data_IF_363275483360
#
_entry.id   IF_363275483360
#
_cell.length_a   1.000
_cell.length_b   1.000
_cell.length_c   1.000
_cell.angle_alpha   90.00
_cell.angle_beta   90.00
_cell.angle_gamma   90.00
#
_symmetry.space_group_name_H-M   'P 1'
#
loop_
_entity.id
_entity.type
_entity.pdbx_description
1 polymer ?
#
# COMPACT_ATOMS: atom_id res chain seq x y z
N UNK A 1 20.26 -14.12 -0.19
CA UNK A 1 19.46 -12.75 -0.44
C UNK A 1 19.34 -12.32 0.29
N UNK A 2 18.97 -11.05 -0.78
CA UNK A 2 18.53 -9.44 0.53
C UNK A 2 16.79 -9.87 0.70
N UNK A 3 16.20 -9.87 2.36
CA UNK A 3 15.02 -9.70 2.17
C UNK A 3 14.29 -8.47 1.33
N UNK A 4 12.71 -9.06 1.38
CA UNK A 4 11.91 -8.32 0.44
C UNK A 4 11.73 -7.09 1.60
N UNK A 5 11.60 -6.14 1.33
CA UNK A 5 11.30 -5.13 2.18
C UNK A 5 10.10 -4.32 1.45
N UNK A 6 8.56 -5.07 2.74
CA UNK A 6 7.38 -4.61 2.65
C UNK A 6 6.98 -3.26 3.37
N UNK A 7 6.38 -2.30 2.43
CA UNK A 7 5.70 -1.44 3.24
C UNK A 7 4.11 -1.76 3.48
N UNK A 8 3.73 -1.44 5.05
CA UNK A 8 2.59 -1.69 6.07
C UNK A 8 2.29 -0.45 6.21
N UNK A 9 1.13 0.12 5.10
CA UNK A 9 0.46 1.18 5.65
C UNK A 9 -0.74 1.00 6.43
N UNK A 10 -0.69 1.31 7.64
CA UNK A 10 -1.56 1.36 8.82
C UNK A 10 -2.49 2.78 8.82
N UNK A 11 -2.91 2.34 7.69
CA UNK A 11 -4.29 3.99 7.41
C UNK A 11 -5.24 3.47 7.30
N UNK A 12 -6.40 4.00 7.27
CA UNK A 12 -7.64 3.68 6.68
C UNK A 12 -8.49 3.06 7.78
N UNK A 13 -9.28 3.06 7.32
CA UNK A 13 -11.21 2.18 8.10
C UNK A 13 -11.35 0.84 7.95
N UNK A 14 -12.43 0.68 8.12
CA UNK A 14 -12.61 -0.65 8.22
C UNK A 14 -11.82 -2.01 8.81
N UNK A 15 -11.20 -2.07 9.71
CA UNK A 15 -10.58 -3.01 10.47
C UNK A 15 -9.24 -2.79 10.18
N UNK A 16 -9.16 -2.17 9.01
CA UNK A 16 -7.65 -2.62 8.29
C UNK A 16 -6.45 -2.44 9.76
N UNK A 17 -6.29 -1.04 10.29
CA UNK A 17 -5.68 -0.97 11.28
C UNK A 17 -5.19 -1.81 12.37
N UNK A 18 -6.26 -3.00 12.51
CA UNK A 18 -6.07 -4.11 13.22
C UNK A 18 -5.50 -5.38 12.64
N UNK A 19 -5.90 -5.12 11.23
CA UNK A 19 -5.53 -6.11 10.32
C UNK A 19 -4.35 -6.27 9.80
N UNK A 20 -3.42 -5.17 9.99
CA UNK A 20 -2.07 -4.14 9.39
C UNK A 20 -0.66 -4.98 10.56
N UNK A 21 -1.46 -5.46 11.94
CA UNK A 21 -0.92 -5.46 12.83
C UNK A 21 -0.57 -7.44 12.84
N UNK A 22 -1.58 -7.65 12.61
CA UNK A 22 -1.51 -9.07 11.97
C UNK A 22 -0.24 -9.36 11.00
N UNK A 23 -0.57 -8.78 10.02
CA UNK A 23 0.12 -8.94 8.83
C UNK A 23 1.82 -8.67 8.76
N UNK A 24 2.08 -7.82 9.49
CA UNK A 24 3.34 -7.45 9.95
C UNK A 24 3.68 -8.45 11.13
N UNK A 25 2.95 -9.14 12.29
CA UNK A 25 3.65 -10.55 12.54
C UNK A 25 3.82 -11.57 11.75
N UNK A 26 2.50 -11.95 11.15
CA UNK A 26 2.90 -13.18 9.81
C UNK A 26 4.35 -12.80 9.41
N UNK A 27 4.19 -11.51 8.55
CA UNK A 27 5.92 -11.12 7.63
C UNK A 27 6.83 -11.44 8.51
N UNK A 28 6.72 -10.88 9.54
CA UNK A 28 8.18 -10.82 10.53
C UNK A 28 8.88 -12.23 11.05
N UNK A 29 7.59 -12.89 10.78
CA UNK A 29 8.05 -14.47 11.21
C UNK A 29 8.77 -14.97 10.01
N UNK A 30 9.03 -14.72 9.06
CA UNK A 30 9.27 -15.11 7.86
C UNK A 30 11.13 -14.81 8.02
N UNK A 31 12.11 -15.76 7.20
CA UNK A 31 12.86 -14.99 7.04
C UNK A 31 13.48 -14.29 5.38
N UNK A 32 12.60 -14.38 4.49
CA UNK A 32 12.59 -13.36 3.51
C UNK A 32 12.25 -12.71 3.25
N UNK A 33 11.41 -11.62 4.38
CA UNK A 33 10.39 -10.72 4.36
C UNK A 33 10.89 -9.80 5.20
N UNK A 34 10.80 -8.10 5.21
CA UNK A 34 11.07 -7.36 6.13
C UNK A 34 9.70 -6.48 6.01
N UNK A 35 8.89 -6.72 6.91
CA UNK A 35 7.66 -5.86 7.16
C UNK A 35 8.08 -4.39 7.80
N UNK A 36 7.33 -3.22 7.12
CA UNK A 36 8.15 -1.96 7.94
C UNK A 36 6.50 -1.00 8.04
N UNK A 37 5.86 -0.73 9.08
CA UNK A 37 4.59 -0.61 9.45
C UNK A 37 4.66 1.35 9.46
N UNK A 38 3.80 2.18 8.86
CA UNK A 38 4.10 3.09 8.84
C UNK A 38 2.58 3.94 8.82
N UNK A 39 1.92 4.45 9.34
CA UNK A 39 1.11 5.37 9.75
C UNK A 39 0.86 6.83 9.01
N UNK A 40 2.16 6.67 8.25
CA UNK A 40 2.35 8.09 7.40
C UNK A 40 2.34 8.04 5.98
N UNK A 41 0.99 8.76 5.47
CA UNK A 41 0.71 8.20 3.63
C UNK A 41 1.83 9.35 3.15
N UNK A 42 2.35 10.18 3.83
CA UNK A 42 3.67 11.11 2.75
C UNK A 42 4.71 10.42 2.96
N UNK A 43 4.89 9.43 2.74
CA UNK A 43 5.98 8.08 2.57
C UNK A 43 5.63 8.18 0.93
N UNK A 44 4.29 7.77 0.84
CA UNK A 44 4.29 7.50 -1.22
C UNK A 44 4.57 8.35 -1.40
N UNK A 45 4.92 9.65 -1.15
CA UNK A 45 5.04 11.11 -2.37
C UNK A 45 6.56 11.13 -1.61
N UNK A 46 6.92 10.31 -0.61
CA UNK A 46 8.87 10.43 -0.78
C UNK A 46 10.10 9.96 -1.37
N UNK A 47 11.14 10.31 -1.39
CA UNK A 47 12.29 9.48 -1.97
C UNK A 47 12.07 8.31 -0.90
N UNK A 48 11.64 7.74 0.09
CA UNK A 48 12.05 6.60 0.64
C UNK A 48 11.12 5.61 0.24
N UNK A 49 10.14 5.79 -0.51
CA UNK A 49 9.57 4.80 -1.41
C UNK A 49 9.84 3.89 -2.37
N UNK A 50 11.13 4.11 -2.50
CA UNK A 50 11.74 3.53 -3.75
C UNK A 50 12.89 2.20 -2.74
N UNK A 51 12.50 2.49 -1.45
CA UNK A 51 13.66 1.74 -0.86
C UNK A 51 12.49 0.27 -0.34
N UNK A 52 11.35 0.42 -0.43
CA UNK A 52 10.19 -0.77 -0.49
C UNK A 52 10.41 -1.44 -1.83
N UNK A 53 10.08 -3.14 -1.75
CA UNK A 53 9.71 -3.20 -2.70
C UNK A 53 8.39 -3.85 -2.67
N UNK A 54 7.40 -3.90 -1.82
CA UNK A 54 6.00 -4.02 -1.98
C UNK A 54 5.36 -2.99 -1.24
N UNK A 55 4.41 -2.46 -1.49
CA UNK A 55 3.06 -1.85 -0.83
C UNK A 55 2.33 -2.57 0.12
N UNK A 56 1.77 -2.54 0.64
CA UNK A 56 0.47 -3.37 1.78
C UNK A 56 -0.20 -2.09 1.99
N UNK A 57 -1.83 -2.17 1.89
CA UNK A 57 -2.77 -1.09 1.77
C UNK A 57 -4.20 -2.02 2.09
N UNK A 58 -4.76 -1.29 2.96
CA UNK A 58 -6.28 -1.99 2.81
C UNK A 58 -7.70 -1.29 3.24
N UNK A 59 -6.88 0.21 3.08
CA UNK A 59 -8.14 1.23 3.51
C UNK A 59 -8.74 1.79 2.24
N UNK A 60 -9.73 2.82 2.11
CA UNK A 60 -10.48 3.61 0.86
C UNK A 60 -11.84 2.56 0.77
N UNK A 61 -12.61 2.46 1.84
CA UNK A 61 -13.90 2.20 1.75
C UNK A 61 -14.59 2.98 1.45
N UNK A 62 -14.50 4.44 1.85
CA UNK A 62 -15.46 5.58 1.44
C UNK A 62 -14.83 6.72 0.64
N UNK A 63 -15.46 7.47 -0.16
CA UNK A 63 -15.06 8.65 -0.52
C UNK A 63 -14.77 9.82 -0.05
N UNK A 64 -14.27 10.67 0.49
CA UNK A 64 -13.72 11.45 1.92
C UNK A 64 -13.53 10.79 3.15
N UNK A 65 -13.30 9.62 3.02
CA UNK A 65 -12.42 9.17 4.50
C UNK A 65 -11.04 9.89 4.51
N UNK A 66 -10.89 10.30 5.87
CA UNK A 66 -9.44 11.23 5.99
C UNK A 66 -8.52 10.58 5.51
N UNK A 67 -8.45 9.26 5.21
CA UNK A 67 -7.10 8.16 4.76
C UNK A 67 -7.60 7.81 3.09
N UNK A 68 -7.61 8.88 2.23
CA UNK A 68 -8.19 9.28 0.52
C UNK A 68 -6.92 9.64 0.44
N UNK A 69 -5.93 8.88 -0.33
CA UNK A 69 -4.67 9.54 -0.91
C UNK A 69 -4.98 11.21 -1.71
N UNK A 70 -3.62 11.50 -1.28
CA UNK A 70 -3.73 12.69 -2.70
C UNK A 70 -2.81 12.59 -4.20
N UNK A 71 -3.72 13.30 -5.00
CA UNK A 71 -3.64 12.61 -6.28
C UNK A 71 -1.66 12.55 -6.04
N UNK A 72 -0.86 13.06 -5.37
CA UNK A 72 0.55 13.30 -5.92
C UNK A 72 0.48 11.66 -5.32
N UNK A 73 0.36 11.25 -3.93
CA UNK A 73 0.20 10.11 -3.62
C UNK A 73 0.18 9.10 -4.38
N UNK A 74 -1.19 9.13 -4.84
CA UNK A 74 -1.57 8.06 -6.33
C UNK A 74 -1.14 8.22 -7.13
N UNK A 75 -0.32 9.22 -8.18
CA UNK A 75 0.41 8.75 -9.24
C UNK A 75 1.76 8.35 -8.82
N UNK A 76 2.32 8.78 -7.17
CA UNK A 76 3.83 7.47 -7.10
C UNK A 76 3.24 6.56 -6.68
N UNK A 77 2.52 6.07 -5.91
CA UNK A 77 2.20 4.58 -6.18
C UNK A 77 1.56 3.81 -7.27
N UNK A 78 1.10 4.63 -8.23
CA UNK A 78 1.70 4.03 -9.93
C UNK A 78 2.35 4.12 -10.34
N UNK A 79 3.25 5.13 -10.20
CA UNK A 79 4.89 5.25 -10.89
C UNK A 79 5.58 4.07 -10.47
N UNK A 80 5.81 3.50 -8.56
CA UNK A 80 6.18 1.96 -7.98
C UNK A 80 5.54 0.87 -8.44
N UNK A 81 4.33 0.80 -8.76
CA UNK A 81 4.25 -0.26 -9.19
C UNK A 81 4.35 -0.41 -11.05
N UNK A 82 4.34 0.66 -11.59
CA UNK A 82 4.96 0.47 -13.16
C UNK A 82 6.07 -0.20 -12.95
N UNK A 83 7.25 0.94 -12.39
CA UNK A 83 8.51 0.73 -11.77
C UNK A 83 8.60 -0.78 -11.64
N UNK A 84 7.76 -1.96 -11.46
CA UNK A 84 8.17 -3.06 -11.50
C UNK A 84 7.94 -3.33 -9.87
N UNK A 85 7.38 -2.39 -8.90
CA UNK A 85 7.15 -2.94 -7.63
C UNK A 85 5.57 -3.57 -7.37
N UNK A 86 5.83 -4.25 -6.31
CA UNK A 86 4.65 -5.32 -5.68
C UNK A 86 3.41 -3.95 -5.10
N UNK A 87 2.42 -4.61 -5.69
CA UNK A 87 1.24 -3.71 -4.88
C UNK A 87 0.43 -4.74 -3.87
N UNK A 88 -0.14 -4.63 -2.51
CA UNK A 88 -1.21 -5.66 -2.32
C UNK A 88 -2.45 -4.98 -1.54
N UNK A 89 -3.44 -4.85 -2.36
CA UNK A 89 -4.28 -4.28 -1.97
C UNK A 89 -5.87 -5.04 -1.28
N UNK A 90 -6.09 -5.36 -0.01
CA UNK A 90 -6.66 -6.02 0.78
C UNK A 90 -8.14 -5.00 0.99
N UNK A 91 -9.55 -6.09 0.91
CA UNK A 91 -10.56 -5.41 1.25
C UNK A 91 -11.17 -4.13 0.38
N UNK A 92 -11.18 -2.61 1.54
CA UNK A 92 -11.21 -1.43 1.04
C UNK A 92 -10.42 -0.88 -0.13
N UNK A 93 -8.88 -1.28 -0.22
CA UNK A 93 -8.03 -0.72 -0.94
C UNK A 93 -8.65 -1.22 -2.53
N UNK A 94 -9.83 -2.15 -3.13
CA UNK A 94 -10.19 -2.24 -4.27
C UNK A 94 -11.28 -1.16 -4.46
N UNK A 95 -11.97 -0.59 -3.14
CA UNK A 95 -13.36 0.02 -3.66
C UNK A 95 -13.36 1.27 -3.78
N UNK A 96 -12.19 2.01 -3.63
CA UNK A 96 -12.14 3.33 -3.80
C UNK A 96 -10.49 3.99 -4.32
N UNK A 97 -10.00 3.02 -4.80
CA UNK A 97 -8.76 3.49 -5.48
C UNK A 97 -9.08 3.84 -6.69
N UNK A 98 -8.85 5.41 -6.65
CA UNK A 98 -9.26 6.14 -7.95
C UNK A 98 -7.93 5.83 -9.46
N UNK A 99 -7.84 5.03 -9.38
CA UNK A 99 -7.04 4.35 -10.61
C UNK A 99 -8.02 5.02 -11.77
N UNK A 100 -7.99 6.46 -11.85
CA UNK A 100 -8.61 7.73 -12.98
C UNK A 100 -8.21 6.45 -13.78
N UNK A 101 -9.31 5.54 -14.67
CA UNK A 101 -9.51 4.81 -15.19
C UNK A 101 -10.14 3.23 -15.23
N UNK A 102 -10.96 3.33 -16.17
CA UNK A 102 -11.67 1.66 -15.61
C UNK A 102 -10.29 0.57 -15.98
N UNK A 103 -10.54 -0.49 -15.62
CA UNK A 103 -9.58 -1.40 -16.04
C UNK A 103 -9.59 -1.88 -17.17
N UNK A 104 -8.63 -1.05 -17.98
CA UNK A 104 -8.31 -1.74 -19.16
C UNK A 104 -7.52 -2.76 -18.35
N UNK A 105 -8.23 -4.40 -18.75
CA UNK A 105 -7.33 -5.07 -19.20
C UNK A 105 -6.86 -4.95 -20.45
N UNK A 106 -5.75 -4.93 -21.13
CA UNK A 106 -5.14 -4.39 -22.39
C UNK A 106 -5.62 -5.91 -23.10
N UNK A 107 -6.11 -5.54 -24.33
CA UNK A 107 -6.04 -6.46 -25.10
C UNK A 107 -5.42 -6.52 -25.65
#
# INVERSE_FOLDING_TARGET
MAKVKALILRIGGHHFFESAAIINDFLSATDTIEPVMSEDAAILASPDLATYDVCIYGGGFRLGDKDTFTEEQEKALLSFVNGGKGFVGTHGAAWYTMITGPILMGA
#
